data_IF_701062284754
#
_entry.id   IF_701062284754
#
_cell.length_a   1.000
_cell.length_b   1.000
_cell.length_c   1.000
_cell.angle_alpha   90.00
_cell.angle_beta   90.00
_cell.angle_gamma   90.00
#
_symmetry.space_group_name_H-M   'P 1'
#
loop_
_entity.id
_entity.type
_entity.pdbx_description
1 polymer ?
#
# COMPACT_ATOMS: atom_id res chain seq x y z
N UNK A 1 -49.15 34.43 -25.05
CA UNK A 1 -48.54 32.76 -25.50
C UNK A 1 -47.61 32.44 -25.40
N UNK A 2 -46.29 33.28 -25.17
CA UNK A 2 -44.85 32.32 -24.66
C UNK A 2 -45.26 31.99 -22.90
N UNK A 3 -45.42 33.25 -22.02
CA UNK A 3 -46.20 32.74 -20.89
C UNK A 3 -47.09 32.26 -20.47
N UNK A 4 -48.34 31.59 -21.16
CA UNK A 4 -49.23 30.98 -21.25
C UNK A 4 -48.70 29.96 -21.30
N UNK A 5 -48.22 29.54 -22.14
CA UNK A 5 -47.81 27.83 -22.61
C UNK A 5 -46.38 27.46 -21.15
N UNK A 6 -45.49 28.41 -20.66
CA UNK A 6 -44.94 28.00 -19.35
C UNK A 6 -45.51 28.10 -18.13
N UNK A 7 -46.68 28.49 -17.98
CA UNK A 7 -47.61 28.77 -16.64
C UNK A 7 -48.06 27.16 -16.75
N UNK A 8 -49.24 26.62 -18.34
CA UNK A 8 -49.48 25.59 -17.73
C UNK A 8 -47.95 23.93 -18.06
N UNK A 9 -47.04 24.42 -18.52
CA UNK A 9 -46.08 23.59 -18.72
C UNK A 9 -45.53 23.26 -16.86
N UNK A 10 -45.59 24.28 -16.36
CA UNK A 10 -45.34 24.44 -14.22
C UNK A 10 -46.26 23.92 -13.90
N UNK A 11 -48.01 23.87 -14.28
CA UNK A 11 -48.94 23.49 -13.90
C UNK A 11 -48.98 21.78 -14.02
N UNK A 12 -48.39 21.58 -15.14
CA UNK A 12 -48.22 19.89 -15.18
C UNK A 12 -47.07 19.37 -14.75
N UNK A 13 -46.09 20.15 -14.09
CA UNK A 13 -44.99 19.62 -14.01
C UNK A 13 -45.29 19.39 -12.23
N UNK A 14 -45.83 20.14 -11.52
CA UNK A 14 -46.15 20.26 -10.54
C UNK A 14 -47.11 19.23 -10.20
N UNK A 15 -48.35 19.03 -10.86
CA UNK A 15 -49.05 17.90 -11.34
C UNK A 15 -48.69 16.92 -11.20
N UNK A 16 -47.54 16.05 -11.89
CA UNK A 16 -46.78 15.26 -11.56
C UNK A 16 -45.97 14.73 -10.72
N UNK A 17 -45.09 16.35 -10.21
CA UNK A 17 -44.43 15.62 -9.09
C UNK A 17 -45.37 15.07 -7.73
N UNK A 18 -46.42 15.79 -7.60
CA UNK A 18 -47.54 15.38 -6.98
C UNK A 18 -48.13 13.80 -6.77
N UNK A 19 -48.17 13.22 -7.75
CA UNK A 19 -48.05 11.80 -8.32
C UNK A 19 -46.91 10.94 -7.88
N UNK A 20 -46.06 11.62 -8.72
CA UNK A 20 -44.57 10.87 -9.10
C UNK A 20 -43.43 10.44 -7.61
N UNK A 21 -44.06 12.01 -6.03
CA UNK A 21 -43.29 11.99 -5.16
C UNK A 21 -41.67 12.78 -5.37
N UNK A 22 -41.15 12.93 -6.40
CA UNK A 22 -39.99 13.77 -6.89
C UNK A 22 -40.31 14.62 -7.83
N UNK A 23 -38.83 14.96 -8.84
CA UNK A 23 -39.39 16.21 -9.87
C UNK A 23 -39.36 15.11 -11.13
N UNK A 24 -40.64 15.33 -12.06
CA UNK A 24 -40.84 14.39 -13.23
C UNK A 24 -39.70 13.72 -13.95
N UNK A 25 -38.58 14.64 -14.25
CA UNK A 25 -37.45 14.71 -15.11
C UNK A 25 -36.77 13.45 -14.36
N UNK A 26 -36.34 13.46 -12.97
CA UNK A 26 -35.86 12.83 -12.38
C UNK A 26 -36.31 10.89 -12.38
N UNK A 27 -38.05 11.10 -12.35
CA UNK A 27 -38.55 9.82 -12.36
C UNK A 27 -38.52 9.17 -13.39
N UNK A 28 -38.58 9.98 -14.59
CA UNK A 28 -38.07 9.15 -15.73
C UNK A 28 -37.04 8.93 -15.81
N UNK A 29 -35.92 9.47 -15.93
CA UNK A 29 -34.61 9.09 -15.53
C UNK A 29 -34.11 7.80 -14.83
N UNK A 30 -34.85 7.86 -13.79
CA UNK A 30 -34.82 6.67 -12.95
C UNK A 30 -35.22 5.51 -13.85
N UNK A 31 -36.31 5.61 -13.93
CA UNK A 31 -37.17 4.58 -14.87
C UNK A 31 -36.45 3.65 -15.88
N UNK A 32 -35.90 4.75 -16.54
CA UNK A 32 -35.11 4.45 -18.03
C UNK A 32 -33.97 3.53 -17.56
N UNK A 33 -33.35 4.15 -16.61
CA UNK A 33 -31.91 3.24 -16.11
C UNK A 33 -32.12 1.84 -15.19
N UNK A 34 -33.02 2.31 -14.44
CA UNK A 34 -34.14 0.75 -13.42
C UNK A 34 -34.63 -0.15 -15.09
N UNK A 35 -35.23 0.11 -16.80
CA UNK A 35 -35.22 -0.71 -17.42
C UNK A 35 -34.05 -1.00 -17.46
N UNK A 36 -33.32 -0.37 -18.22
CA UNK A 36 -31.57 -0.73 -18.68
C UNK A 36 -31.20 -1.53 -18.12
N UNK A 37 -30.97 -1.64 -16.51
CA UNK A 37 -30.46 -2.11 -15.50
C UNK A 37 -30.46 -3.66 -15.77
N UNK A 38 -31.86 -3.60 -15.48
CA UNK A 38 -33.29 -5.01 -15.40
C UNK A 38 -32.94 -5.81 -17.01
N UNK A 39 -32.56 -5.03 -18.01
CA UNK A 39 -32.25 -5.54 -19.22
C UNK A 39 -30.94 -5.99 -19.34
N UNK A 40 -30.11 -5.17 -19.00
CA UNK A 40 -28.47 -5.83 -18.98
C UNK A 40 -28.67 -6.73 -17.66
N UNK A 41 -29.16 -6.58 -17.02
CA UNK A 41 -28.97 -8.20 -15.80
C UNK A 41 -29.46 -9.02 -16.93
N UNK A 42 -30.53 -9.32 -17.38
CA UNK A 42 -31.20 -10.73 -17.77
C UNK A 42 -30.21 -11.14 -19.14
N UNK A 43 -29.74 -10.45 -19.67
CA UNK A 43 -29.02 -10.33 -20.73
C UNK A 43 -27.55 -10.65 -21.05
N UNK A 44 -26.70 -9.91 -20.51
CA UNK A 44 -25.63 -9.63 -19.86
C UNK A 44 -24.87 -11.30 -18.69
N UNK A 45 -25.24 -12.24 -19.21
CA UNK A 45 -24.47 -13.65 -18.65
C UNK A 45 -22.77 -12.95 -18.31
N UNK A 46 -22.76 -12.56 -16.88
CA UNK A 46 -21.44 -12.15 -16.60
C UNK A 46 -20.69 -13.89 -16.03
N UNK A 47 -19.91 -14.51 -16.79
CA UNK A 47 -19.39 -15.38 -15.66
C UNK A 47 -18.92 -15.21 -14.38
N UNK A 48 -19.86 -15.91 -13.43
CA UNK A 48 -19.33 -16.17 -12.27
C UNK A 48 -17.72 -16.75 -12.22
N UNK A 49 -16.94 -15.70 -12.64
CA UNK A 49 -15.57 -16.45 -12.31
C UNK A 49 -15.05 -14.72 -12.14
N UNK A 50 -15.44 -14.47 -10.17
CA UNK A 50 -14.69 -14.03 -9.43
C UNK A 50 -12.93 -14.54 -10.29
N UNK A 51 -12.43 -13.95 -10.92
CA UNK A 51 -10.84 -14.44 -11.67
C UNK A 51 -10.39 -14.41 -10.24
N UNK A 52 -10.23 -15.43 -9.86
CA UNK A 52 -9.21 -15.18 -7.99
C UNK A 52 -8.00 -14.47 -8.63
N UNK A 53 -7.47 -13.57 -8.39
CA UNK A 53 -6.38 -13.02 -9.17
C UNK A 53 -5.50 -13.42 -8.40
N UNK A 54 -3.89 -13.89 -8.97
CA UNK A 54 -2.95 -14.51 -8.80
C UNK A 54 -2.80 -13.73 -7.18
N UNK A 55 -3.04 -12.34 -6.66
CA UNK A 55 -2.95 -12.01 -5.46
C UNK A 55 -4.01 -12.37 -4.32
N UNK A 56 -5.39 -12.74 -5.02
CA UNK A 56 -6.13 -13.45 -3.73
C UNK A 56 -5.66 -14.48 -3.57
N UNK A 57 -4.60 -15.35 -4.37
CA UNK A 57 -3.90 -16.66 -4.08
C UNK A 57 -3.42 -16.40 -3.17
N UNK A 58 -2.47 -15.33 -3.14
CA UNK A 58 -1.25 -15.01 -2.11
C UNK A 58 -1.79 -14.84 -1.07
N UNK A 59 -2.71 -13.35 -0.74
CA UNK A 59 -3.24 -13.26 0.14
C UNK A 59 -3.90 -14.33 1.26
N UNK A 60 -4.82 -15.25 -0.06
CA UNK A 60 -5.24 -16.54 1.04
C UNK A 60 -4.36 -17.75 1.80
N UNK A 61 -3.02 -17.73 1.31
CA UNK A 61 -1.78 -18.27 2.04
C UNK A 61 -1.24 -17.33 3.13
N UNK A 62 -0.76 -16.50 2.29
CA UNK A 62 -0.25 -15.45 3.70
C UNK A 62 -0.73 -15.11 4.68
N UNK A 63 -2.87 -15.09 4.44
CA UNK A 63 -3.11 -14.27 5.51
C UNK A 63 -4.01 -15.29 6.15
N UNK A 64 -3.65 -16.72 6.00
CA UNK A 64 -4.18 -18.18 6.81
C UNK A 64 -3.99 -17.86 8.48
N UNK A 65 -5.34 -17.96 9.14
CA UNK A 65 -4.85 -18.06 10.57
C UNK A 65 -3.84 -19.49 10.86
N UNK A 66 -3.70 -20.38 10.54
CA UNK A 66 -2.28 -20.93 10.98
C UNK A 66 -1.24 -20.93 10.35
N UNK A 67 -1.48 -20.33 9.34
CA UNK A 67 -0.31 -20.46 8.31
C UNK A 67 0.66 -19.01 8.05
N UNK A 68 -0.05 -17.85 8.35
CA UNK A 68 0.44 -16.76 8.53
C UNK A 68 0.92 -16.46 9.79
N UNK A 69 1.41 -17.09 10.21
CA UNK A 69 2.42 -17.07 11.59
C UNK A 69 3.33 -17.27 11.11
N UNK A 70 3.60 -18.67 10.78
CA UNK A 70 5.04 -19.02 10.60
C UNK A 70 5.39 -18.57 9.13
N UNK A 71 4.65 -17.89 8.25
CA UNK A 71 5.29 -17.53 7.35
C UNK A 71 6.02 -16.52 7.46
N UNK A 72 5.47 -15.25 8.31
CA UNK A 72 5.82 -13.93 8.83
C UNK A 72 7.12 -14.74 9.62
N UNK A 73 7.24 -15.23 10.47
CA UNK A 73 8.30 -15.29 11.21
C UNK A 73 9.41 -15.74 10.24
N UNK A 74 9.23 -16.97 8.83
CA UNK A 74 10.22 -17.29 8.38
C UNK A 74 10.33 -15.82 7.33
N UNK A 75 9.43 -14.68 6.81
CA UNK A 75 9.89 -13.42 5.98
C UNK A 75 10.64 -12.95 6.86
N UNK A 76 10.58 -12.55 8.29
CA UNK A 76 10.85 -11.91 9.43
C UNK A 76 12.54 -12.51 9.59
N UNK A 77 12.96 -13.51 9.63
CA UNK A 77 14.25 -14.33 9.66
C UNK A 77 15.04 -14.12 8.34
N UNK A 78 14.25 -13.66 7.21
CA UNK A 78 14.99 -13.69 5.83
C UNK A 78 15.15 -12.52 6.07
N UNK A 79 14.49 -11.44 6.11
CA UNK A 79 14.91 -9.81 6.42
C UNK A 79 16.08 -9.73 6.76
N UNK A 80 15.67 -10.40 8.58
CA UNK A 80 17.45 -10.19 9.05
C UNK A 80 18.27 -10.77 8.53
N UNK A 81 18.35 -12.20 7.91
CA UNK A 81 19.45 -12.59 7.09
C UNK A 81 20.09 -11.80 6.30
N UNK A 82 19.15 -11.19 5.47
CA UNK A 82 19.54 -10.41 4.08
C UNK A 82 20.02 -9.14 4.73
N UNK A 83 19.69 -8.41 5.80
CA UNK A 83 19.94 -7.17 6.28
C UNK A 83 21.63 -7.29 6.43
N UNK A 84 21.34 -8.23 7.79
CA UNK A 84 23.11 -8.56 8.09
C UNK A 84 23.95 -9.04 7.05
N UNK A 85 23.40 -10.30 6.12
CA UNK A 85 24.71 -10.23 4.85
C UNK A 85 25.01 -9.30 3.75
N UNK A 86 23.47 -8.05 3.92
CA UNK A 86 24.23 -6.61 2.78
C UNK A 86 24.71 -6.03 3.86
N UNK A 87 24.69 -6.00 5.19
CA UNK A 87 25.26 -4.44 6.34
C UNK A 87 27.31 -5.49 6.34
N UNK A 88 27.40 -6.46 6.01
CA UNK A 88 28.75 -6.90 6.46
C UNK A 88 29.71 -6.72 5.25
N UNK A 89 29.56 -6.32 4.17
CA UNK A 89 30.24 -5.96 3.41
C UNK A 89 30.66 -4.07 3.85
N UNK A 90 29.45 -3.23 3.88
CA UNK A 90 29.75 -1.80 4.05
C UNK A 90 30.31 -1.62 5.58
N UNK A 91 29.71 -2.63 6.41
CA UNK A 91 31.02 -2.82 8.01
C UNK A 91 32.25 -3.11 7.37
N UNK A 92 32.69 -3.71 6.79
CA UNK A 92 34.22 -4.24 6.68
C UNK A 92 34.65 -3.05 5.79
N UNK A 93 34.22 -2.15 5.37
CA UNK A 93 35.10 -1.21 4.44
C UNK A 93 34.82 0.14 5.72
N UNK A 94 33.94 0.59 6.82
CA UNK A 94 34.61 1.07 7.86
C UNK A 94 34.95 0.60 8.59
N UNK A 95 35.48 -0.86 9.23
CA UNK A 95 36.49 -1.13 9.76
C UNK A 95 37.78 -1.12 9.28
N UNK A 96 37.97 -1.71 8.00
CA UNK A 96 39.21 -1.10 7.55
C UNK A 96 39.80 0.18 7.50
N UNK A 97 38.95 1.35 7.24
CA UNK A 97 39.09 2.97 7.02
C UNK A 97 39.90 2.84 8.60
N UNK A 98 38.65 2.58 9.33
CA UNK A 98 38.87 2.91 11.21
C UNK A 98 40.31 2.39 11.29
N UNK A 99 41.00 1.55 11.08
CA UNK A 99 41.92 0.45 11.60
C UNK A 99 43.21 0.88 10.84
N UNK A 100 42.84 2.18 9.79
CA UNK A 100 44.46 2.54 8.84
C UNK A 100 44.37 3.77 9.38
N UNK A 101 42.98 4.41 10.14
CA UNK A 101 43.39 6.15 10.95
C UNK A 101 43.82 5.62 12.43
N UNK A 102 43.91 4.62 12.72
CA UNK A 102 43.97 3.98 14.23
C UNK A 102 45.71 3.30 14.40
N UNK A 103 46.39 3.05 13.17
CA UNK A 103 47.48 2.82 12.74
C UNK A 103 48.72 4.02 12.21
N UNK A 104 48.06 5.13 12.11
CA UNK A 104 48.49 6.39 11.63
C UNK A 104 48.63 7.11 12.53
N UNK A 105 47.64 6.98 13.57
CA UNK A 105 47.79 7.75 14.68
C UNK A 105 48.30 7.51 16.22
N UNK A 106 48.76 5.91 15.67
CA UNK A 106 49.07 4.88 16.90
C UNK A 106 50.82 5.20 16.01
N UNK A 107 51.31 4.98 15.26
CA UNK A 107 52.49 5.88 15.21
C UNK A 107 53.34 7.31 15.40
N UNK A 108 52.15 8.38 15.56
CA UNK A 108 52.40 9.22 15.99
C UNK A 108 52.81 9.28 17.83
N UNK A 109 52.09 8.17 18.22
CA UNK A 109 52.07 8.08 19.86
C UNK A 109 53.61 7.24 20.47
N UNK A 110 54.25 8.19 21.41
CA UNK A 110 55.37 7.47 21.99
C UNK A 110 54.93 5.75 22.52
N UNK A 111 55.85 4.67 21.70
CA UNK A 111 55.46 3.37 22.11
C UNK A 111 55.83 3.31 23.48
N UNK A 112 54.47 2.60 23.92
CA UNK A 112 54.45 1.98 24.90
C UNK A 112 53.81 2.32 26.54
N UNK A 113 53.23 4.03 25.75
CA UNK A 113 52.08 4.47 26.84
C UNK A 113 50.50 3.68 26.66
N UNK A 114 50.03 3.86 27.97
CA UNK A 114 48.77 3.12 28.09
C UNK A 114 47.73 3.96 27.28
N UNK A 115 48.12 5.27 26.83
CA UNK A 115 47.46 5.99 26.29
C UNK A 115 46.85 5.10 24.43
N UNK A 116 48.14 4.48 24.33
CA UNK A 116 48.26 4.33 22.93
C UNK A 116 47.72 2.96 22.77
N UNK A 117 47.79 1.84 23.76
CA UNK A 117 46.52 0.67 23.71
C UNK A 117 44.57 1.14 23.75
N UNK A 118 44.78 1.78 24.80
CA UNK A 118 43.30 2.55 25.39
C UNK A 118 42.60 2.98 23.67
N UNK A 119 44.13 3.64 23.03
CA UNK A 119 42.76 4.82 21.89
C UNK A 119 43.07 3.27 21.25
N UNK A 120 44.35 2.99 20.27
CA UNK A 120 44.09 1.64 19.20
C UNK A 120 43.08 0.22 19.59
N UNK A 121 43.31 -0.24 20.76
CA UNK A 121 42.84 -1.25 20.86
C UNK A 121 41.01 -1.30 21.60
N UNK A 122 41.13 -0.03 22.43
CA UNK A 122 39.77 0.34 22.79
C UNK A 122 38.26 0.96 21.79
N UNK A 123 39.05 1.67 21.09
CA UNK A 123 38.49 3.09 20.08
C UNK A 123 38.55 2.70 18.73
N UNK A 124 39.18 1.75 18.75
CA UNK A 124 39.61 1.13 17.01
C UNK A 124 39.18 -0.24 16.86
N UNK A 125 39.38 -0.59 17.70
CA UNK A 125 39.41 -2.34 17.76
C UNK A 125 38.03 -3.32 18.40
N UNK A 126 37.14 -2.19 19.10
CA UNK A 126 35.87 -2.53 19.63
C UNK A 126 34.76 -2.05 19.01
#
# INVERSE_FOLDING_TARGET
MRREILEEAERSRRHLSSIVGDDPEVAIADRRYGFISGVCKKVLKRPHTERITLSDKVDRVVLHRTLGIPIFLLLMWLMFKFTFALSEPPMGWVEEGIGWLGDKVGKLLPEGSVFQSLVVDGVFGG
#
